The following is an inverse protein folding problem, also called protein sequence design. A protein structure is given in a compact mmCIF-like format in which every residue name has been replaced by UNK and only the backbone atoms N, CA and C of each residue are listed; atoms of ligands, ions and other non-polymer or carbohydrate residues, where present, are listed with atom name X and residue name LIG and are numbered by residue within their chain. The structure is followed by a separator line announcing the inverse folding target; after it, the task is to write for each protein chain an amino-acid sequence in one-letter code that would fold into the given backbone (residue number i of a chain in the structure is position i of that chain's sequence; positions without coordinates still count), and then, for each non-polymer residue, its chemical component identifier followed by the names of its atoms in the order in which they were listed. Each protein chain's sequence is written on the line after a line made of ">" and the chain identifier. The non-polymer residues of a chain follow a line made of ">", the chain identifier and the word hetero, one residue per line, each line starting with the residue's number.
data_IF_611045738535
#
_entry.id   IF_611045738535
#
_cell.length_a   1.000
_cell.length_b   1.000
_cell.length_c   1.000
_cell.angle_alpha   90.00
_cell.angle_beta   90.00
_cell.angle_gamma   90.00
#
_symmetry.space_group_name_H-M   'P 1'
#
loop_
_entity.id
_entity.type
_entity.pdbx_description
1 polymer ?
#
# COMPACT_ATOMS: atom_id res chain seq x y z
N UNK A 1 -23.79 24.12 8.89
CA UNK A 1 -23.03 24.45 7.45
C UNK A 1 -23.46 22.97 7.29
N UNK A 2 -23.78 22.43 6.10
CA UNK A 2 -24.91 21.41 5.62
C UNK A 2 -24.19 19.64 5.89
N UNK A 3 -24.89 19.01 6.41
CA UNK A 3 -24.87 17.42 6.81
C UNK A 3 -25.08 16.86 5.31
N UNK A 4 -24.16 16.11 4.48
CA UNK A 4 -24.07 15.57 3.29
C UNK A 4 -24.29 14.30 3.42
N UNK A 5 -25.46 13.10 2.90
CA UNK A 5 -25.61 12.12 3.62
C UNK A 5 -24.19 11.15 2.51
N UNK A 6 -23.28 10.39 2.98
CA UNK A 6 -22.72 10.16 2.34
C UNK A 6 -22.55 8.91 1.47
N UNK A 7 -23.32 8.72 0.61
CA UNK A 7 -23.40 7.84 -0.61
C UNK A 7 -21.84 8.19 -1.63
N UNK A 8 -21.54 9.14 -1.55
CA UNK A 8 -20.43 9.66 -2.29
C UNK A 8 -19.04 9.95 -1.84
N UNK A 9 -19.39 9.09 -0.37
CA UNK A 9 -17.82 9.21 0.61
C UNK A 9 -17.19 8.12 -0.08
N UNK A 10 -17.04 7.94 -1.16
CA UNK A 10 -15.63 6.28 -1.80
C UNK A 10 -14.64 6.87 -1.39
N UNK A 11 -14.14 8.23 -1.46
CA UNK A 11 -13.17 8.65 -1.56
C UNK A 11 -12.34 9.00 0.14
N UNK A 12 -13.26 9.07 1.63
CA UNK A 12 -12.60 8.70 2.58
C UNK A 12 -12.85 7.47 2.90
N UNK A 13 -14.19 6.63 2.39
CA UNK A 13 -13.75 5.48 3.00
C UNK A 13 -12.61 4.46 2.21
N UNK A 14 -11.99 4.84 0.77
CA UNK A 14 -10.94 4.72 0.06
C UNK A 14 -9.52 5.17 1.53
N UNK A 15 -9.68 6.45 1.77
CA UNK A 15 -8.62 6.51 2.76
C UNK A 15 -8.35 6.12 3.85
N UNK A 16 -9.25 5.64 4.72
CA UNK A 16 -9.89 4.83 5.48
C UNK A 16 -9.15 3.63 5.31
N UNK A 17 -9.28 3.05 3.90
CA UNK A 17 -8.77 1.79 3.45
C UNK A 17 -7.56 1.67 3.19
N UNK A 18 -7.18 2.56 2.67
CA UNK A 18 -5.32 3.05 2.59
C UNK A 18 -4.92 3.23 3.75
N UNK A 19 -5.41 3.75 5.10
CA UNK A 19 -4.71 3.28 6.53
C UNK A 19 -4.63 2.07 7.45
N UNK A 20 -5.79 1.48 6.49
CA UNK A 20 -5.97 -0.09 6.70
C UNK A 20 -4.45 -0.70 6.03
N UNK A 21 -4.20 -0.48 5.32
CA UNK A 21 -2.94 -0.17 3.98
C UNK A 21 -1.70 0.40 4.87
N UNK A 22 -0.81 0.04 5.78
CA UNK A 22 0.22 1.00 6.50
C UNK A 22 1.28 1.01 5.30
N UNK A 23 0.73 1.90 4.80
CA UNK A 23 1.36 2.42 3.82
C UNK A 23 1.68 4.05 3.36
N UNK A 24 2.55 5.15 3.36
CA UNK A 24 2.79 6.58 3.58
C UNK A 24 1.82 6.77 2.45
N UNK A 25 1.10 7.93 2.43
CA UNK A 25 0.15 8.58 1.63
C UNK A 25 1.09 9.43 0.09
N UNK A 26 1.94 8.57 0.42
CA UNK A 26 3.19 9.51 -0.82
C UNK A 26 3.26 8.43 -1.79
N UNK A 27 3.17 7.31 -1.66
CA UNK A 27 4.25 6.29 -2.29
C UNK A 27 2.40 6.28 -3.95
N UNK A 28 3.20 6.65 -4.90
CA UNK A 28 2.84 6.26 -6.37
C UNK A 28 2.58 5.17 -6.57
N UNK A 29 1.38 4.43 -6.39
CA UNK A 29 0.83 2.91 -6.41
C UNK A 29 1.26 1.90 -7.77
N UNK A 30 1.01 3.09 -8.93
CA UNK A 30 1.33 2.83 -10.07
C UNK A 30 2.46 2.39 -10.37
N UNK A 31 3.45 3.27 -10.07
CA UNK A 31 5.05 2.47 -10.26
C UNK A 31 5.77 1.95 -9.67
N UNK A 32 4.88 1.15 -7.80
CA UNK A 32 5.16 0.23 -7.27
C UNK A 32 4.73 -0.87 -7.92
N UNK A 33 3.55 -0.81 -8.46
CA UNK A 33 2.97 -2.14 -9.14
C UNK A 33 3.38 -2.56 -10.32
N UNK A 34 4.40 -1.61 -11.18
CA UNK A 34 4.92 -1.69 -12.33
C UNK A 34 6.99 -2.16 -11.60
N UNK A 35 7.36 -1.73 -10.11
CA UNK A 35 8.15 -1.92 -9.78
C UNK A 35 8.22 -3.51 -9.18
N UNK A 36 7.31 -4.14 -8.42
CA UNK A 36 6.78 -5.00 -8.35
C UNK A 36 7.01 -5.79 -9.47
N UNK A 37 6.44 -6.11 -10.33
CA UNK A 37 6.48 -6.93 -11.75
C UNK A 37 7.87 -7.45 -12.06
N UNK A 38 8.56 -6.43 -12.26
CA UNK A 38 9.97 -6.48 -12.05
C UNK A 38 11.04 -7.44 -10.93
N UNK A 39 10.24 -7.64 -9.90
CA UNK A 39 11.31 -7.73 -8.95
C UNK A 39 11.21 -9.00 -8.81
N UNK A 40 12.77 -9.83 -8.72
CA UNK A 40 12.98 -11.28 -8.63
C UNK A 40 12.89 -11.52 -7.42
N UNK A 41 13.33 -10.88 -6.08
CA UNK A 41 12.78 -10.95 -5.06
C UNK A 41 11.22 -11.45 -4.51
N UNK A 42 10.17 -10.72 -5.65
CA UNK A 42 8.89 -11.31 -5.47
C UNK A 42 8.56 -12.32 -5.37
N UNK A 43 9.10 -12.63 -6.71
CA UNK A 43 9.10 -13.95 -7.60
C UNK A 43 9.45 -15.03 -6.92
N UNK A 44 10.68 -15.17 -5.75
CA UNK A 44 11.37 -15.90 -5.20
C UNK A 44 10.78 -15.87 -3.91
N UNK A 45 9.81 -14.85 -3.35
CA UNK A 45 8.87 -14.73 -2.44
C UNK A 45 7.80 -16.15 -1.98
N UNK A 46 7.24 -15.80 -3.92
CA UNK A 46 5.98 -15.77 -4.24
C UNK A 46 6.38 -18.11 -4.20
N UNK A 47 7.29 -17.65 -5.26
CA UNK A 47 7.77 -19.34 -5.29
C UNK A 47 8.02 -20.12 -4.04
N UNK A 48 8.56 -19.39 -3.31
CA UNK A 48 9.50 -20.11 -1.63
C UNK A 48 8.20 -20.85 -0.50
N UNK A 49 8.36 -21.64 0.11
CA UNK A 49 7.52 -22.18 1.12
C UNK A 49 7.71 -21.42 2.27
N UNK A 50 7.57 -19.75 2.11
CA UNK A 50 7.44 -18.53 3.05
C UNK A 50 6.07 -18.63 4.04
N UNK A 51 6.14 -18.58 5.01
CA UNK A 51 4.74 -18.24 5.80
C UNK A 51 3.79 -16.85 5.18
N UNK A 52 4.92 -16.26 4.64
CA UNK A 52 3.92 -15.09 3.86
C UNK A 52 3.23 -14.97 2.62
N UNK A 53 1.72 -14.60 3.03
CA UNK A 53 0.81 -14.78 1.29
C UNK A 53 0.95 -13.56 1.14
N UNK A 54 1.56 -13.81 -0.40
CA UNK A 54 2.30 -12.61 -0.88
C UNK A 54 0.82 -12.53 -2.36
N UNK A 55 -0.50 -11.58 -2.43
CA UNK A 55 -1.28 -12.02 -3.46
C UNK A 55 -1.14 -10.55 -4.33
N UNK A 56 -2.25 -10.36 -5.14
CA UNK A 56 -2.52 -9.37 -5.80
C UNK A 56 -3.84 -8.71 -4.82
N UNK A 57 -3.87 -7.09 -4.92
CA UNK A 57 -4.37 -6.37 -4.12
C UNK A 57 -4.85 -5.39 -4.78
N UNK A 58 -5.83 -5.29 -5.12
CA UNK A 58 -6.60 -4.31 -6.02
C UNK A 58 -6.69 -2.50 -5.15
N UNK A 59 -5.76 -1.73 -5.26
CA UNK A 59 -6.11 -0.21 -4.04
C UNK A 59 -7.34 0.09 -4.92
N UNK A 60 -8.15 0.48 -3.79
CA UNK A 60 -9.56 0.90 -3.51
C UNK A 60 -9.72 2.47 -4.10
N UNK A 61 -10.36 2.41 -4.76
CA UNK A 61 -10.45 4.14 -5.74
C UNK A 61 -9.76 4.12 -7.13
N UNK A 62 -8.86 3.07 -7.18
CA UNK A 62 -8.05 3.00 -8.53
C UNK A 62 -8.37 2.12 -9.16
N UNK A 63 -7.73 1.85 -10.19
CA UNK A 63 -7.88 0.28 -11.30
C UNK A 63 -5.89 -0.50 -11.18
N UNK A 64 -5.41 -0.04 -10.14
CA UNK A 64 -3.83 -0.67 -10.04
C UNK A 64 -3.90 -1.65 -8.86
N UNK A 65 -3.42 -2.74 -9.65
CA UNK A 65 -3.40 -4.05 -8.58
C UNK A 65 -1.56 -3.96 -7.95
N UNK A 66 -1.55 -4.02 -6.93
CA UNK A 66 -0.01 -4.12 -6.05
C UNK A 66 -0.01 -5.49 -5.25
N UNK A 67 1.06 -5.96 -4.98
CA UNK A 67 1.32 -7.39 -4.37
C UNK A 67 1.32 -6.81 -2.94
N UNK A 68 0.68 -7.20 -2.25
CA UNK A 68 0.67 -7.64 -0.63
C UNK A 68 0.77 -8.87 0.01
N UNK A 69 1.13 -8.57 1.32
CA UNK A 69 1.36 -9.91 1.96
C UNK A 69 0.30 -9.48 3.03
N UNK A 70 -0.99 -10.90 2.80
CA UNK A 70 -2.23 -10.80 3.33
C UNK A 70 -2.07 -11.98 4.71
N UNK A 71 -1.04 -12.52 5.02
CA UNK A 71 -0.49 -13.54 5.65
C UNK A 71 -1.02 -13.48 7.24
N UNK A 72 -1.36 -11.84 7.78
CA UNK A 72 -2.36 -11.84 8.91
C UNK A 72 -3.43 -10.52 8.25
N UNK A 73 -3.76 -10.87 9.61
CA UNK A 73 -5.34 -9.60 9.68
C UNK A 73 -4.60 -8.54 9.04
N UNK A 74 -4.26 -7.82 8.63
CA UNK A 74 -3.61 -6.73 8.23
C UNK A 74 -3.03 -6.63 6.84
N UNK A 75 -3.26 -5.93 5.65
CA UNK A 75 -2.87 -6.47 4.36
C UNK A 75 -1.41 -5.42 4.46
N UNK A 76 0.03 -5.85 3.83
CA UNK A 76 0.82 -4.95 4.17
C UNK A 76 1.41 -5.24 2.59
N UNK A 77 1.62 -3.84 1.93
CA UNK A 77 2.39 -4.09 0.56
C UNK A 77 3.58 -4.60 0.31
N UNK A 78 4.07 -5.27 -0.20
CA UNK A 78 5.27 -5.54 -0.57
C UNK A 78 6.56 -4.35 -1.01
N UNK A 79 7.20 -3.61 -0.32
CA UNK A 79 7.73 -2.95 -1.22
C UNK A 79 9.40 -3.53 -1.88
N UNK A 80 9.43 -3.25 -2.94
CA UNK A 80 10.29 -3.32 -3.71
C UNK A 80 11.59 -2.13 -3.43
N UNK A 81 12.97 -2.59 -3.20
CA UNK A 81 13.84 -1.87 -2.32
C UNK A 81 14.11 -0.61 -2.68
N UNK A 82 13.46 0.06 -4.29
CA UNK A 82 13.81 1.42 -4.44
C UNK A 82 12.41 2.10 -3.69
N UNK A 83 11.47 1.80 -3.05
CA UNK A 83 10.12 2.09 -2.60
C UNK A 83 10.35 2.10 -1.11
N UNK A 84 11.21 0.83 -0.63
CA UNK A 84 11.73 0.84 1.29
C UNK A 84 11.75 2.33 1.44
N UNK A 85 13.06 3.28 1.06
CA UNK A 85 13.42 4.34 0.85
C UNK A 85 12.46 5.42 1.22
N UNK A 86 11.67 5.82 -0.09
CA UNK A 86 10.38 6.15 -0.12
C UNK A 86 9.57 6.38 0.78
N UNK A 87 9.35 5.15 1.63
CA UNK A 87 7.88 4.65 2.60
C UNK A 87 9.04 4.86 4.15
N UNK A 88 9.81 4.89 4.31
CA UNK A 88 10.64 4.95 5.66
C UNK A 88 10.81 6.76 5.74
N UNK A 89 11.36 7.50 4.40
CA UNK A 89 11.75 9.07 4.37
C UNK A 89 9.82 9.71 4.76
N UNK A 90 8.95 8.92 4.08
CA UNK A 90 7.60 9.88 4.37
C UNK A 90 6.46 9.48 5.67
N UNK A 91 7.39 8.30 6.13
CA UNK A 91 6.66 8.55 7.63
C UNK A 91 7.23 8.75 8.43
N UNK A 92 8.99 9.42 8.47
CA UNK A 92 10.14 9.85 9.45
C UNK A 92 9.97 11.20 8.80
N UNK A 93 9.05 11.82 7.78
CA UNK A 93 8.94 13.42 7.64
C UNK A 93 7.54 13.51 7.86
N UNK A 94 6.74 12.54 8.00
CA UNK A 94 5.27 12.65 8.57
C UNK A 94 5.66 12.99 10.31
N UNK A 95 6.57 12.78 11.29
CA UNK A 95 7.08 12.47 12.33
C UNK A 95 7.22 14.04 13.08
N UNK A 96 8.05 14.58 12.22
CA UNK A 96 8.99 16.07 12.18
C UNK A 96 7.38 17.09 12.03
N UNK A 97 6.56 16.99 11.87
CA UNK A 97 5.45 18.20 12.03
C UNK A 97 5.08 18.62 13.15
N UNK A 98 6.59 18.78 14.05
CA UNK A 98 6.23 19.24 15.83
C UNK A 98 7.08 20.60 15.16
N UNK A 99 7.00 21.54 14.96
CA UNK A 99 7.96 22.78 14.83
C UNK A 99 6.05 24.02 14.90
#
# INVERSE_FOLDING_TARGET
>A
IRYIPGRENVVADAMSRIDAIHTPSTIDFAKLAESQRSDSDLKNLQASNSILLIKPFTIPGTAVDIFCDVSTNQVRPYLTPSFRKTAFDSIHNMAHTGA
#
